data_IF_253551801433
#
_entry.id   IF_253551801433
#
_cell.length_a   1.000
_cell.length_b   1.000
_cell.length_c   1.000
_cell.angle_alpha   90.00
_cell.angle_beta   90.00
_cell.angle_gamma   90.00
#
_symmetry.space_group_name_H-M   'P 1'
#
loop_
_entity.id
_entity.type
_entity.pdbx_description
1 polymer ?
#
# COMPACT_ATOMS: atom_id res chain seq x y z
N UNK A 1 41.39 -35.74 -25.41
CA UNK A 1 40.31 -35.40 -23.51
C UNK A 1 38.97 -34.91 -23.99
N UNK A 2 38.46 -35.74 -23.94
CA UNK A 2 36.96 -35.27 -23.89
C UNK A 2 35.83 -34.79 -22.59
N UNK A 3 35.56 -33.81 -22.99
CA UNK A 3 34.85 -32.71 -21.48
C UNK A 3 33.57 -33.09 -21.94
N UNK A 4 33.18 -33.90 -21.09
CA UNK A 4 31.82 -34.22 -20.76
C UNK A 4 31.01 -33.45 -19.99
N UNK A 5 30.68 -32.29 -20.47
CA UNK A 5 29.91 -31.38 -19.68
C UNK A 5 28.39 -32.35 -19.61
N UNK A 6 28.23 -32.73 -18.56
CA UNK A 6 26.83 -32.76 -17.95
C UNK A 6 25.94 -31.65 -17.82
N UNK A 7 25.01 -31.12 -18.62
CA UNK A 7 24.56 -29.93 -17.75
C UNK A 7 22.99 -30.85 -17.57
N UNK A 8 23.62 -30.58 -15.93
CA UNK A 8 22.25 -30.44 -14.98
C UNK A 8 21.12 -29.54 -15.13
N UNK A 9 20.31 -30.13 -15.77
CA UNK A 9 18.90 -29.09 -15.73
C UNK A 9 18.28 -29.90 -14.75
N UNK A 10 18.56 -28.39 -13.98
CA UNK A 10 17.66 -28.23 -12.44
C UNK A 10 16.39 -28.03 -13.01
N UNK A 11 15.54 -28.78 -13.41
CA UNK A 11 13.93 -28.62 -13.56
C UNK A 11 13.76 -27.81 -11.89
N UNK A 12 13.80 -26.78 -11.81
CA UNK A 12 12.90 -26.24 -10.55
C UNK A 12 11.29 -26.04 -10.78
N UNK A 13 11.31 -27.30 -10.33
CA UNK A 13 9.85 -28.20 -9.87
C UNK A 13 9.17 -27.13 -8.81
N UNK A 14 8.43 -26.12 -9.65
CA UNK A 14 7.76 -25.16 -8.10
C UNK A 14 7.14 -25.58 -7.70
N UNK A 15 6.99 -25.53 -6.11
CA UNK A 15 5.82 -26.31 -5.63
C UNK A 15 4.67 -25.42 -6.03
N UNK A 16 3.44 -25.74 -6.20
CA UNK A 16 2.24 -24.96 -5.94
C UNK A 16 1.68 -24.18 -4.84
N UNK A 17 2.00 -22.72 -4.95
CA UNK A 17 1.60 -21.98 -3.78
C UNK A 17 0.43 -22.57 -2.90
N UNK A 18 0.73 -22.85 -2.04
CA UNK A 18 -0.40 -22.78 -1.03
C UNK A 18 -0.14 -21.97 0.29
N UNK A 19 -1.18 -21.86 1.13
CA UNK A 19 -1.69 -21.22 2.45
C UNK A 19 -1.68 -19.66 1.95
N UNK A 20 -1.92 -19.33 0.72
CA UNK A 20 -1.98 -17.68 0.52
C UNK A 20 -3.29 -17.36 1.36
N UNK A 21 -2.64 -15.91 2.45
CA UNK A 21 -3.36 -15.17 3.58
C UNK A 21 -2.91 -14.16 3.23
N UNK A 22 -3.75 -13.31 3.64
CA UNK A 22 -3.41 -11.98 4.05
C UNK A 22 -3.60 -11.76 5.26
N UNK A 23 -3.36 -10.43 6.68
CA UNK A 23 -3.43 -10.27 7.78
C UNK A 23 -5.01 -9.74 7.47
N UNK A 24 -5.55 -9.96 8.67
CA UNK A 24 -7.06 -9.45 9.11
C UNK A 24 -6.70 -7.83 9.28
N UNK A 25 -7.66 -7.53 7.94
CA UNK A 25 -7.46 -6.02 8.12
C UNK A 25 -8.63 -5.42 9.11
N UNK A 26 -8.28 -3.99 9.22
CA UNK A 26 -9.69 -3.30 10.21
C UNK A 26 -10.55 -3.46 9.22
N UNK A 27 -12.28 -3.53 8.67
CA UNK A 27 -12.91 -3.91 8.05
C UNK A 27 -13.06 -2.17 7.25
N UNK A 28 -12.55 -1.31 8.25
CA UNK A 28 -12.98 0.39 7.63
C UNK A 28 -11.27 0.96 7.41
N UNK A 29 -10.95 1.38 6.21
CA UNK A 29 -9.71 1.62 6.42
C UNK A 29 -9.73 3.25 6.17
N UNK A 30 -9.28 4.15 6.29
CA UNK A 30 -9.34 5.30 6.74
C UNK A 30 -9.00 6.03 5.28
N UNK A 31 -9.74 6.60 4.71
CA UNK A 31 -9.53 7.74 3.27
C UNK A 31 -8.36 8.52 3.48
N UNK A 32 -7.42 8.63 2.26
CA UNK A 32 -5.85 9.15 2.61
C UNK A 32 -4.54 8.43 3.69
N UNK A 33 -5.35 7.30 4.32
CA UNK A 33 -4.61 6.81 4.96
C UNK A 33 -3.21 5.95 4.50
N UNK A 34 -2.16 6.17 4.53
CA UNK A 34 -1.48 4.86 3.91
C UNK A 34 -1.55 3.20 4.43
N UNK A 35 -1.90 2.68 3.53
CA UNK A 35 -2.22 1.20 3.75
C UNK A 35 -0.99 0.12 3.20
N UNK A 36 -0.54 -0.78 4.16
CA UNK A 36 0.72 -1.74 3.30
C UNK A 36 0.15 -2.73 4.12
N UNK A 37 0.04 -4.07 2.63
CA UNK A 37 -0.55 -5.14 3.19
C UNK A 37 -0.31 -6.55 3.04
N UNK A 38 0.94 -7.02 3.45
CA UNK A 38 1.94 -7.60 2.94
C UNK A 38 1.37 -9.49 2.85
N UNK A 39 1.22 -10.09 1.64
CA UNK A 39 0.23 -11.18 1.77
C UNK A 39 1.65 -12.20 2.39
N UNK A 40 0.98 -13.54 3.23
CA UNK A 40 1.79 -14.77 3.55
C UNK A 40 1.57 -15.70 2.69
N UNK A 41 2.79 -16.13 1.56
CA UNK A 41 2.30 -17.46 0.97
C UNK A 41 3.33 -18.38 1.08
N UNK A 42 3.23 -19.64 1.21
CA UNK A 42 4.02 -20.72 0.94
C UNK A 42 4.20 -21.05 -0.59
N UNK A 43 5.38 -21.03 -1.23
CA UNK A 43 5.55 -21.29 -2.63
C UNK A 43 6.36 -20.21 -3.13
N UNK A 44 6.51 -20.50 -4.42
CA UNK A 44 7.14 -19.07 -5.22
C UNK A 44 5.25 -18.76 -6.20
N UNK A 45 5.50 -17.84 -6.16
CA UNK A 45 4.47 -16.69 -7.05
C UNK A 45 5.16 -16.61 -8.05
N UNK A 46 4.20 -16.49 -9.62
CA UNK A 46 5.18 -15.96 -10.29
C UNK A 46 4.45 -14.39 -11.09
N UNK A 47 3.08 -14.89 -10.83
CA UNK A 47 1.89 -13.45 -10.74
C UNK A 47 1.15 -13.37 -9.66
N UNK A 48 0.33 -12.33 -9.27
CA UNK A 48 -0.79 -12.19 -8.51
C UNK A 48 -1.62 -11.01 -9.07
N UNK A 49 -2.86 -11.39 -9.02
CA UNK A 49 -3.85 -10.65 -9.37
C UNK A 49 -5.31 -10.48 -8.27
N UNK A 50 -5.66 -9.35 -8.60
CA UNK A 50 -7.00 -8.98 -7.99
C UNK A 50 -8.29 -8.82 -8.34
N UNK A 51 -9.22 -9.42 -7.84
CA UNK A 51 -10.67 -8.61 -8.41
C UNK A 51 -11.87 -8.87 -7.34
N UNK A 52 -12.70 -7.60 -7.31
CA UNK A 52 -12.75 -6.41 -8.46
C UNK A 52 -11.59 -5.95 -8.04
N UNK A 53 -11.67 -4.81 -8.97
CA UNK A 53 -10.36 -3.44 -8.89
C UNK A 53 -10.08 -2.86 -7.81
N UNK A 54 -8.72 -2.55 -6.94
CA UNK A 54 -8.77 -1.46 -6.14
C UNK A 54 -9.29 -0.19 -6.29
N UNK A 55 -9.96 0.53 -5.52
CA UNK A 55 -10.37 1.86 -5.32
C UNK A 55 -9.14 3.19 -5.38
N UNK A 56 -9.12 4.11 -6.38
CA UNK A 56 -8.32 4.23 -6.17
C UNK A 56 -7.14 5.21 -5.12
N UNK A 57 -6.35 5.18 -5.60
CA UNK A 57 -5.02 4.85 -4.78
C UNK A 57 -4.31 4.08 -4.04
N UNK A 58 -4.91 2.65 -4.28
CA UNK A 58 -4.54 1.30 -4.00
C UNK A 58 -4.32 0.21 -4.86
N UNK A 59 -2.64 0.13 -5.01
CA UNK A 59 -2.23 -0.87 -5.69
C UNK A 59 -1.62 -1.67 -5.35
N UNK A 60 -1.90 -3.29 -6.18
CA UNK A 60 -1.30 -4.46 -5.60
C UNK A 60 -0.05 -4.46 -6.87
N UNK A 61 0.89 -5.07 -5.96
CA UNK A 61 2.29 -5.26 -6.68
C UNK A 61 1.96 -6.68 -7.12
N UNK A 62 2.07 -7.54 -8.43
CA UNK A 62 1.52 -8.31 -9.24
C UNK A 62 3.05 -9.51 -8.57
N UNK A 63 3.97 -8.67 -7.99
CA UNK A 63 5.40 -9.65 -8.14
C UNK A 63 5.53 -10.40 -6.58
N UNK A 64 5.38 -9.28 -5.37
CA UNK A 64 4.84 -9.18 -4.63
C UNK A 64 3.86 -9.93 -3.19
N UNK A 65 2.55 -9.30 -4.49
CA UNK A 65 1.32 -9.81 -4.01
C UNK A 65 1.01 -8.49 -2.59
N UNK A 66 1.86 -7.67 -2.34
CA UNK A 66 1.57 -6.89 -1.54
C UNK A 66 0.94 -5.54 -2.10
N UNK A 67 -0.40 -4.96 -1.21
CA UNK A 67 -1.26 -4.02 -1.35
C UNK A 67 -1.00 -2.83 -0.99
N UNK A 68 -0.48 -2.17 -1.95
CA UNK A 68 0.16 -0.84 -1.04
C UNK A 68 -0.62 0.24 -1.64
N UNK A 69 -1.02 1.35 -0.68
CA UNK A 69 -1.03 2.61 -1.15
C UNK A 69 -1.92 3.69 -0.52
N UNK A 70 -2.25 4.98 -1.01
CA UNK A 70 -3.44 5.31 0.16
C UNK A 70 -4.61 5.72 -0.99
N UNK A 71 -5.65 5.26 -0.28
CA UNK A 71 -7.35 5.02 -0.87
C UNK A 71 -7.50 6.89 -1.27
N UNK A 72 -7.69 7.34 -2.51
CA UNK A 72 -8.16 8.70 -2.40
C UNK A 72 -9.26 9.26 -2.89
N UNK A 73 -9.94 7.85 -3.04
CA UNK A 73 -12.07 8.00 -3.13
C UNK A 73 -12.61 6.98 -1.87
N UNK A 74 -13.89 7.22 -1.84
CA UNK A 74 -14.74 6.20 -1.04
C UNK A 74 -15.19 4.96 -1.92
N UNK A 75 -15.12 4.21 -0.87
CA UNK A 75 -15.30 2.55 -1.15
C UNK A 75 -16.01 2.16 0.08
N UNK A 76 -16.93 1.01 -0.71
CA UNK A 76 -18.19 0.57 0.43
C UNK A 76 -17.55 -0.68 0.62
N UNK A 77 -17.97 -1.35 1.65
CA UNK A 77 -17.32 -2.61 2.20
C UNK A 77 -17.32 -3.73 0.68
N UNK A 78 -16.07 -4.11 0.22
CA UNK A 78 -16.42 -5.21 -0.76
C UNK A 78 -15.15 -6.14 -0.74
N UNK A 79 -15.47 -7.79 -1.01
CA UNK A 79 -14.55 -8.93 -0.87
C UNK A 79 -13.68 -8.91 -2.31
N UNK A 80 -12.79 -8.82 -1.71
CA UNK A 80 -11.50 -8.81 -2.97
C UNK A 80 -11.19 -9.71 -2.95
N UNK A 81 -10.49 -10.57 -4.04
CA UNK A 81 -9.72 -11.90 -4.12
C UNK A 81 -8.83 -11.42 -4.52
N UNK A 82 -7.95 -11.74 -4.30
CA UNK A 82 -6.10 -12.18 -4.55
C UNK A 82 -6.10 -13.56 -5.24
N UNK A 83 -5.59 -13.38 -5.97
CA UNK A 83 -5.27 -15.09 -6.79
C UNK A 83 -3.83 -14.86 -7.25
N UNK A 84 -2.69 -15.44 -6.15
CA UNK A 84 -1.27 -15.75 -6.73
C UNK A 84 -1.55 -17.11 -7.36
N UNK A 85 -1.05 -17.30 -8.55
CA UNK A 85 -0.78 -18.19 -9.77
C UNK A 85 1.24 -18.17 -9.74
N UNK A 86 1.45 -19.83 -10.52
CA UNK A 86 2.62 -19.97 -10.52
C UNK A 86 2.51 -21.03 -11.85
N UNK A 87 3.43 -21.61 -11.98
CA UNK A 87 3.54 -22.35 -13.31
C UNK A 87 3.07 -24.06 -12.87
N UNK A 88 3.32 -23.74 -11.45
CA UNK A 88 2.41 -25.64 -10.81
C UNK A 88 1.15 -25.29 -10.76
N UNK A 89 0.39 -24.66 -10.51
CA UNK A 89 -0.79 -24.20 -9.57
C UNK A 89 -1.20 -22.68 -9.07
N UNK A 90 -2.39 -22.57 -8.58
CA UNK A 90 -2.35 -21.03 -8.37
C UNK A 90 -2.89 -21.27 -6.35
N UNK A 91 -2.98 -20.20 -6.02
CA UNK A 91 -3.90 -20.42 -4.53
C UNK A 91 -4.72 -18.82 -4.84
N UNK A 92 -5.63 -18.79 -3.81
CA UNK A 92 -6.53 -17.77 -3.75
C UNK A 92 -6.79 -17.16 -2.37
N UNK A 93 -6.88 -16.23 -1.61
CA UNK A 93 -7.06 -15.47 -0.65
C UNK A 93 -8.60 -14.04 -0.41
N UNK A 94 -9.56 -14.21 0.35
CA UNK A 94 -10.57 -13.28 0.04
C UNK A 94 -9.88 -11.92 1.23
N UNK A 95 -10.32 -10.90 1.25
CA UNK A 95 -9.89 -9.78 1.47
C UNK A 95 -11.14 -8.80 1.61
N UNK A 96 -11.84 -8.41 3.17
CA UNK A 96 -12.76 -7.66 2.77
C UNK A 96 -12.18 -6.02 3.93
N UNK A 97 -12.98 -5.22 3.05
CA UNK A 97 -12.55 -4.23 3.32
C UNK A 97 -13.82 -3.07 2.91
N UNK A 98 -13.86 -1.63 3.48
CA UNK A 98 -14.44 -0.85 2.68
C UNK A 98 -13.57 0.71 3.19
N UNK A 99 -13.75 1.82 2.52
CA UNK A 99 -12.73 2.89 2.63
C UNK A 99 -13.57 3.87 3.15
N UNK A 100 -13.47 4.58 4.36
CA UNK A 100 -14.47 5.22 4.54
C UNK A 100 -13.64 6.87 5.22
N UNK A 101 -14.64 7.90 5.44
CA UNK A 101 -13.68 9.36 5.76
C UNK A 101 -13.48 8.67 7.18
N UNK A 102 -12.23 8.00 7.89
CA UNK A 102 -12.33 8.97 9.07
C UNK A 102 -11.27 10.28 9.30
N UNK A 103 -11.64 10.61 10.37
CA UNK A 103 -11.40 12.33 10.85
C UNK A 103 -10.28 12.32 10.66
N UNK A 104 -9.43 13.13 9.52
CA UNK A 104 -8.21 13.35 9.70
C UNK A 104 -7.49 13.45 11.43
N UNK A 105 -6.68 12.65 11.86
CA UNK A 105 -5.80 12.58 13.01
C UNK A 105 -4.91 13.58 12.55
N UNK A 106 -4.44 14.82 12.33
CA UNK A 106 -3.29 15.82 12.12
C UNK A 106 -3.49 16.30 11.27
N UNK A 107 -4.13 17.47 11.41
CA UNK A 107 -3.64 18.83 10.58
C UNK A 107 -3.06 19.48 11.76
N UNK A 108 -1.69 19.37 11.45
CA UNK A 108 -0.48 20.07 12.47
C UNK A 108 -0.32 21.15 11.30
N UNK A 109 -0.92 22.17 11.21
CA UNK A 109 -0.46 23.03 10.79
C UNK A 109 0.93 23.29 11.14
N UNK A 110 2.14 24.04 10.32
CA UNK A 110 3.13 24.38 10.99
C UNK A 110 2.91 25.90 11.67
N UNK A 111 3.13 26.00 13.03
CA UNK A 111 2.36 26.89 13.33
C UNK A 111 3.63 28.43 12.56
N UNK A 112 2.89 28.95 12.13
CA UNK A 112 3.43 30.12 11.36
C UNK A 112 3.74 31.45 11.76
N UNK A 113 3.39 31.18 13.54
CA UNK A 113 3.46 32.35 14.42
C UNK A 113 4.48 32.81 15.03
N UNK A 114 5.72 32.60 14.32
CA UNK A 114 6.76 32.87 14.53
C UNK A 114 7.92 33.77 13.73
N UNK A 115 7.35 34.12 12.52
CA UNK A 115 7.89 35.34 11.69
C UNK A 115 7.01 36.56 11.85
N UNK A 116 6.32 36.81 11.79
CA UNK A 116 5.70 38.45 11.99
C UNK A 116 6.14 38.75 13.39
N UNK A 117 7.55 38.90 13.44
CA UNK A 117 8.12 39.89 14.45
C UNK A 117 6.99 41.57 13.61
N UNK A 118 5.66 41.62 14.54
CA UNK A 118 5.28 42.80 14.80
C UNK A 118 6.98 44.09 15.59
N UNK A 119 7.43 44.05 14.74
CA UNK A 119 9.09 45.11 14.57
C UNK A 119 7.85 46.20 14.64
N UNK A 120 8.11 46.81 16.05
CA UNK A 120 7.46 48.54 16.26
C UNK A 120 7.78 49.89 15.03
N UNK A 121 6.76 50.04 14.37
CA UNK A 121 7.21 50.95 13.43
C UNK A 121 7.29 52.32 13.73
N UNK A 122 8.96 52.58 13.35
CA UNK A 122 9.63 54.24 12.85
C UNK A 122 8.73 55.31 13.91
N UNK A 123 9.39 56.53 14.53
CA UNK A 123 9.67 58.04 14.48
C UNK A 123 8.92 58.75 13.65
N UNK A 124 8.10 59.44 14.15
CA UNK A 124 7.61 60.42 14.18
C UNK A 124 7.04 61.45 15.05
N UNK A 125 7.55 62.30 15.70
CA UNK A 125 7.79 63.70 16.00
C UNK A 125 6.82 64.64 15.52
N UNK A 126 6.15 64.91 16.44
CA UNK A 126 5.19 66.77 16.31
C UNK A 126 5.74 67.34 17.63
N UNK A 127 6.62 68.30 17.16
CA UNK A 127 6.75 69.46 18.29
C UNK A 127 5.10 70.21 18.00
N UNK A 128 4.78 70.75 19.21
CA UNK A 128 3.47 71.95 19.03
C UNK A 128 3.97 72.82 19.97
N UNK A 129 3.94 73.97 19.71
CA UNK A 129 4.90 75.02 20.39
C UNK A 129 3.42 75.76 21.31
#
# INVERSE_FOLDING_TARGET
AGRTTCELRFAVEVAPPSALAFPTLESELGLLASVSIEPSVKGQVDEYSISPELPPGLQLDTKKGTISGTPTELAEEATYVVTAANSSGSATADLTFAVKVKPPVSLKYPDLASQFTAGEETDGEPEVV
#
